data_IF_621065735754
#
_entry.id   IF_621065735754
#
_cell.length_a   1.000
_cell.length_b   1.000
_cell.length_c   1.000
_cell.angle_alpha   90.00
_cell.angle_beta   90.00
_cell.angle_gamma   90.00
#
_symmetry.space_group_name_H-M   'P 1'
#
loop_
_entity.id
_entity.type
_entity.pdbx_description
1 polymer ?
#
# COMPACT_ATOMS: atom_id res chain seq x y z
N UNK A 1 -17.21 10.36 8.05
CA UNK A 1 -17.10 8.76 8.63
C UNK A 1 -19.00 8.73 8.95
N UNK A 2 -19.12 7.83 7.81
CA UNK A 2 -20.64 6.94 8.21
C UNK A 2 -20.85 5.90 7.58
N UNK A 3 -21.15 4.69 8.00
CA UNK A 3 -21.21 3.63 7.83
C UNK A 3 -22.45 2.94 7.57
N UNK A 4 -22.96 2.74 6.19
CA UNK A 4 -24.03 2.08 6.05
C UNK A 4 -23.97 0.70 5.63
N UNK A 5 -24.87 0.13 6.59
CA UNK A 5 -25.22 -1.55 6.62
C UNK A 5 -25.96 -1.85 5.02
N UNK A 6 -24.97 -2.76 4.00
CA UNK A 6 -25.37 -3.95 3.42
C UNK A 6 -25.28 -4.90 3.18
N UNK A 7 -25.61 -6.11 2.83
CA UNK A 7 -25.68 -7.32 2.43
C UNK A 7 -24.65 -7.65 1.38
N UNK A 8 -23.65 -8.46 1.36
CA UNK A 8 -23.15 -9.56 0.75
C UNK A 8 -23.45 -9.09 -1.04
N UNK A 9 -22.49 -8.86 -2.01
CA UNK A 9 -21.67 -8.66 -2.77
C UNK A 9 -20.38 -7.92 -2.96
N UNK A 10 -20.08 -8.38 -3.97
CA UNK A 10 -18.17 -7.93 -3.91
C UNK A 10 -18.32 -6.25 -4.16
N UNK A 11 -18.07 -5.66 -3.32
CA UNK A 11 -17.94 -4.24 -3.20
C UNK A 11 -16.76 -4.08 -3.77
N UNK A 12 -16.97 -3.20 -5.47
CA UNK A 12 -15.53 -2.97 -5.57
C UNK A 12 -15.77 -1.22 -5.14
N UNK A 13 -14.94 -0.91 -4.67
CA UNK A 13 -15.13 0.11 -3.60
C UNK A 13 -14.52 0.99 -4.82
N UNK A 14 -14.65 2.20 -5.42
CA UNK A 14 -14.59 2.90 -6.52
C UNK A 14 -14.55 3.77 -5.17
N UNK A 15 -12.82 3.85 -5.02
CA UNK A 15 -12.21 5.11 -4.35
C UNK A 15 -12.49 6.47 -5.31
N UNK A 16 -12.85 7.73 -4.89
CA UNK A 16 -12.44 8.89 -5.31
C UNK A 16 -11.39 8.80 -6.03
N UNK A 17 -11.06 9.44 -7.35
CA UNK A 17 -9.48 9.68 -8.04
C UNK A 17 -9.01 10.30 -7.62
N UNK A 18 -8.77 10.94 -6.80
CA UNK A 18 -7.92 11.94 -6.56
C UNK A 18 -7.59 11.99 -4.50
N UNK A 19 -8.78 11.00 -4.08
CA UNK A 19 -7.96 11.19 -2.17
C UNK A 19 -7.48 9.58 -1.94
N UNK A 20 -7.34 8.54 -2.82
CA UNK A 20 -6.70 7.37 -2.45
C UNK A 20 -5.53 7.03 -2.31
N UNK A 21 -4.83 6.73 -1.12
CA UNK A 21 -3.41 6.48 -1.34
C UNK A 21 -3.16 5.33 -1.87
N UNK A 22 -4.04 4.17 -1.60
CA UNK A 22 -4.17 2.93 -2.13
C UNK A 22 -5.21 2.20 -2.21
N UNK A 23 -5.24 1.55 -3.52
CA UNK A 23 -6.13 0.87 -4.07
C UNK A 23 -5.99 -0.75 -3.25
N UNK A 24 -6.97 -0.99 -3.22
CA UNK A 24 -7.01 -2.52 -2.33
C UNK A 24 -7.49 -3.03 -3.16
N UNK A 25 -6.83 -4.50 -3.68
CA UNK A 25 -7.16 -5.71 -4.17
C UNK A 25 -7.34 -6.79 -3.59
N UNK A 26 -7.96 -7.57 -3.41
CA UNK A 26 -8.14 -9.57 -2.93
C UNK A 26 -7.83 -9.94 -4.45
N UNK A 27 -6.31 -10.99 -4.30
CA UNK A 27 -6.31 -11.86 -5.77
C UNK A 27 -6.94 -13.34 -4.68
N UNK A 28 -7.34 -13.97 -5.40
CA UNK A 28 -8.20 -15.12 -5.23
C UNK A 28 -7.01 -16.42 -4.93
N UNK A 29 -7.45 -17.44 -4.04
CA UNK A 29 -6.95 -18.50 -3.43
C UNK A 29 -6.29 -18.24 -2.07
N UNK A 30 -5.83 -17.17 -1.86
CA UNK A 30 -5.49 -16.90 -0.61
C UNK A 30 -5.84 -15.34 -0.43
N UNK A 31 -5.98 -15.21 0.97
CA UNK A 31 -7.04 -14.18 1.41
C UNK A 31 -6.27 -12.53 2.06
N UNK A 32 -5.48 -12.66 0.54
CA UNK A 32 -4.43 -11.21 0.69
C UNK A 32 -5.19 -10.02 0.94
N UNK A 33 -4.89 -8.79 1.25
CA UNK A 33 -5.45 -7.48 0.60
C UNK A 33 -4.31 -6.64 0.41
N UNK A 34 -4.05 -6.34 -1.06
CA UNK A 34 -3.02 -5.61 -1.70
C UNK A 34 -3.35 -4.30 -1.55
N UNK A 35 -2.97 -3.19 -1.04
CA UNK A 35 -2.97 -2.16 -1.11
C UNK A 35 -1.51 -1.12 -1.73
N UNK A 36 -1.63 -0.12 -2.79
CA UNK A 36 -0.80 0.09 -3.78
C UNK A 36 -1.24 1.34 -4.12
N UNK A 37 0.27 2.58 -4.07
CA UNK A 37 0.19 3.96 -4.58
C UNK A 37 -0.03 3.73 -5.90
N UNK A 38 -0.48 4.88 -6.80
CA UNK A 38 -0.61 5.31 -8.03
C UNK A 38 0.73 4.77 -8.14
N UNK A 39 0.80 4.36 -10.18
CA UNK A 39 1.98 4.03 -10.76
C UNK A 39 3.42 5.58 -11.24
N UNK A 40 2.87 6.50 -11.01
CA UNK A 40 3.72 7.86 -10.76
C UNK A 40 4.01 8.15 -9.10
N UNK A 41 3.47 7.56 -8.15
CA UNK A 41 3.62 7.57 -6.73
C UNK A 41 2.71 8.86 -6.26
N UNK A 42 3.18 9.38 -4.69
CA UNK A 42 2.92 10.22 -4.45
C UNK A 42 3.35 11.43 -4.18
N UNK A 43 3.08 12.51 -4.04
CA UNK A 43 4.06 13.54 -3.66
C UNK A 43 4.43 13.72 -2.56
N UNK A 44 5.66 13.91 -2.12
CA UNK A 44 6.48 14.64 -0.65
C UNK A 44 7.40 15.74 -1.01
N UNK A 45 7.79 15.61 0.24
CA UNK A 45 9.27 16.66 0.30
C UNK A 45 10.08 16.13 1.64
N UNK A 46 9.89 14.47 1.61
CA UNK A 46 10.55 13.52 3.05
C UNK A 46 12.26 13.46 2.33
N UNK A 47 13.17 13.57 3.16
CA UNK A 47 14.47 13.25 3.25
C UNK A 47 14.93 13.03 1.51
N UNK A 48 14.73 14.28 1.38
CA UNK A 48 15.19 14.42 -0.32
C UNK A 48 14.77 13.56 -1.41
N UNK A 49 13.31 13.09 -1.38
CA UNK A 49 12.45 12.71 -2.21
C UNK A 49 11.27 13.66 -2.42
N UNK A 50 11.05 13.22 -3.68
CA UNK A 50 10.09 14.36 -4.30
C UNK A 50 8.89 13.60 -4.43
N UNK A 51 8.73 12.11 -4.95
CA UNK A 51 7.69 11.25 -5.15
C UNK A 51 7.98 9.78 -4.13
N UNK A 52 6.77 9.36 -3.69
CA UNK A 52 6.71 7.97 -2.79
C UNK A 52 5.87 6.97 -3.45
N UNK A 53 6.21 5.93 -3.74
CA UNK A 53 5.53 4.44 -3.79
C UNK A 53 5.35 3.63 -2.50
N UNK A 54 4.72 3.27 -2.38
CA UNK A 54 4.26 2.16 -1.54
C UNK A 54 3.51 0.61 -2.25
N UNK A 55 3.76 -0.13 -1.77
CA UNK A 55 2.99 -1.38 -1.97
C UNK A 55 2.71 -2.57 -0.76
N UNK A 56 1.83 -2.82 -0.03
CA UNK A 56 1.57 -3.52 0.81
C UNK A 56 0.91 -4.93 0.79
N UNK A 57 1.57 -5.87 1.01
CA UNK A 57 0.47 -7.13 1.32
C UNK A 57 0.59 -7.59 2.29
N UNK A 58 -0.64 -7.55 3.08
CA UNK A 58 -1.54 -7.97 4.07
C UNK A 58 -1.84 -9.55 3.67
N UNK A 59 -1.50 -10.49 4.38
CA UNK A 59 -1.38 -11.60 4.17
C UNK A 59 -1.77 -12.67 5.94
N UNK A 60 -2.22 -13.84 6.14
CA UNK A 60 -2.14 -14.54 6.85
C UNK A 60 -0.65 -14.56 7.98
N UNK A 61 0.11 -14.79 7.79
CA UNK A 61 1.57 -14.34 7.76
C UNK A 61 1.86 -12.97 8.71
N UNK A 62 1.43 -12.24 7.86
CA UNK A 62 2.02 -11.09 8.27
C UNK A 62 1.74 -9.96 7.05
N UNK A 63 2.22 -8.85 7.18
CA UNK A 63 2.57 -8.04 5.96
C UNK A 63 3.81 -7.43 4.95
N UNK A 64 4.33 -7.70 4.19
CA UNK A 64 5.25 -7.43 3.15
C UNK A 64 4.68 -6.21 3.06
N UNK A 65 5.48 -5.32 2.99
CA UNK A 65 5.80 -3.78 2.63
C UNK A 65 7.10 -3.29 1.58
N UNK A 66 6.61 -2.72 0.76
CA UNK A 66 7.41 -2.09 0.08
C UNK A 66 7.76 -0.46 -0.25
N UNK A 67 7.61 0.51 0.75
CA UNK A 67 7.74 2.03 1.06
C UNK A 67 9.11 2.27 0.45
N UNK A 68 9.60 3.62 -1.01
CA UNK A 68 10.29 3.80 -1.45
C UNK A 68 9.94 5.41 -1.48
N UNK A 69 11.04 5.86 -1.51
CA UNK A 69 11.04 7.90 -2.01
C UNK A 69 12.46 7.81 -3.01
N UNK A 70 11.87 8.38 -3.90
CA UNK A 70 12.69 8.80 -5.83
C UNK A 70 13.28 10.44 -5.35
N UNK A 71 13.69 10.93 -5.68
CA UNK A 71 14.30 12.03 -5.84
C UNK A 71 13.68 12.50 -7.41
N UNK A 72 13.95 13.70 -7.96
CA UNK A 72 13.69 14.05 -9.11
C UNK A 72 13.91 13.71 -10.23
N UNK A 73 15.17 13.15 -10.34
CA UNK A 73 15.71 12.10 -11.28
C UNK A 73 15.40 10.46 -11.22
N UNK A 74 14.11 9.96 -10.45
CA UNK A 74 13.83 9.15 -10.31
C UNK A 74 15.10 8.16 -9.72
N UNK A 75 16.09 8.83 -9.05
CA UNK A 75 16.47 7.88 -8.18
C UNK A 75 15.82 7.38 -6.51
N UNK A 76 16.24 5.84 -6.34
CA UNK A 76 15.72 5.36 -4.90
C UNK A 76 16.71 6.14 -3.61
N UNK A 77 16.45 7.26 -2.98
CA UNK A 77 17.19 8.16 -2.04
C UNK A 77 16.69 7.29 -0.66
N UNK A 78 15.66 6.42 -0.35
CA UNK A 78 15.28 6.09 0.70
C UNK A 78 14.33 4.78 0.85
N UNK A 79 14.23 3.65 1.62
CA UNK A 79 13.23 2.58 1.57
C UNK A 79 13.96 1.50 1.46
N UNK A 80 13.45 0.24 0.47
CA UNK A 80 13.59 -1.26 0.38
C UNK A 80 14.07 -0.65 -1.04
N UNK A 81 14.97 -1.75 -0.94
CA UNK A 81 15.70 -1.48 -2.63
C UNK A 81 15.59 -2.80 -3.47
N UNK A 82 15.35 -4.31 -2.33
CA UNK A 82 15.34 -5.55 -3.79
C UNK A 82 14.32 -6.14 -3.19
N UNK A 83 13.96 -6.52 -1.61
CA UNK A 83 12.84 -6.88 -1.05
C UNK A 83 12.17 -6.36 -0.47
N UNK A 84 10.77 -6.14 0.09
CA UNK A 84 10.19 -6.14 0.92
C UNK A 84 10.33 -6.15 2.84
N UNK A 85 10.28 -4.84 3.45
CA UNK A 85 10.20 -5.15 4.55
C UNK A 85 8.65 -6.09 4.95
N UNK A 86 9.61 -7.76 6.15
CA UNK A 86 8.26 -8.73 6.32
C UNK A 86 8.20 -7.97 7.46
N UNK A 87 6.73 -7.81 8.32
CA UNK A 87 6.20 -7.63 10.01
C UNK A 87 5.74 -8.91 9.65
N UNK A 88 5.79 -10.08 10.67
CA UNK A 88 5.12 -11.18 11.47
C UNK A 88 4.35 -10.66 12.61
N UNK A 89 3.39 -11.48 12.86
CA UNK A 89 2.38 -11.01 14.01
C UNK A 89 3.31 -11.73 14.76
N UNK A 90 3.37 -11.17 15.88
CA UNK A 90 3.51 -11.35 17.52
C UNK A 90 2.59 -11.57 18.01
N UNK A 91 2.83 -12.82 19.46
CA UNK A 91 1.37 -12.70 20.23
C UNK A 91 1.23 -11.25 21.14
N UNK A 92 0.24 -10.77 20.92
CA UNK A 92 0.19 -9.72 21.75
C UNK A 92 0.71 -9.85 23.30
N UNK A 93 1.29 -8.94 24.26
CA UNK A 93 1.77 -9.02 25.39
C UNK A 93 0.67 -8.89 26.39
#
# INVERSE_FOLDING_TARGET
MSIASGSHGFSRYSVEPDTSWFHTDVSGSQENYIGQTPEDGCPTNYRGAVSITNTIILHKEGMDTLDRGFDAAGNLVWGAKDLPYQFRWVEPQ
#
